data_IF_449457531840
#
_entry.id   IF_449457531840
#
_cell.length_a   1.000
_cell.length_b   1.000
_cell.length_c   1.000
_cell.angle_alpha   90.00
_cell.angle_beta   90.00
_cell.angle_gamma   90.00
#
_symmetry.space_group_name_H-M   'P 1'
#
loop_
_entity.id
_entity.type
_entity.pdbx_description
1 polymer ?
#
# COMPACT_ATOMS: atom_id res chain seq x y z
N UNK A 1 24.11 -22.11 0.65
CA UNK A 1 23.34 -22.42 -0.14
C UNK A 1 21.76 -21.26 0.61
N UNK A 2 22.13 -19.87 -0.61
CA UNK A 2 21.75 -19.18 -0.28
C UNK A 2 20.81 -18.27 -1.02
N UNK A 3 20.08 -18.88 -2.08
CA UNK A 3 19.16 -19.14 -2.69
C UNK A 3 17.60 -18.87 -2.87
N UNK A 4 17.59 -20.12 -1.79
CA UNK A 4 16.34 -20.49 -0.94
C UNK A 4 15.24 -19.29 -0.23
N UNK A 5 15.92 -18.30 -0.12
CA UNK A 5 14.94 -17.07 0.61
C UNK A 5 14.09 -16.30 -0.05
N UNK A 6 14.62 -15.78 -0.89
CA UNK A 6 13.65 -15.23 -2.47
C UNK A 6 12.62 -15.93 -2.48
N UNK A 7 12.97 -17.14 -3.02
CA UNK A 7 11.66 -17.40 -4.00
C UNK A 7 10.25 -18.56 -2.84
N UNK A 8 11.45 -18.72 -1.43
CA UNK A 8 10.16 -19.22 -0.63
C UNK A 8 9.19 -17.23 -0.02
N UNK A 9 10.30 -16.14 -0.02
CA UNK A 9 9.35 -14.88 0.49
C UNK A 9 8.21 -15.11 -0.77
N UNK A 10 8.99 -14.57 -2.05
CA UNK A 10 7.80 -14.43 -3.23
C UNK A 10 6.83 -15.29 -2.83
N UNK A 11 7.25 -16.50 -3.07
CA UNK A 11 5.66 -17.72 -3.08
C UNK A 11 4.45 -18.03 -1.38
N UNK A 12 5.73 -17.62 -0.56
CA UNK A 12 4.59 -17.64 0.54
C UNK A 12 3.53 -16.24 0.56
N UNK A 13 4.59 -15.20 -0.13
CA UNK A 13 4.04 -13.89 0.26
C UNK A 13 2.68 -13.49 -0.58
N UNK A 14 3.20 -13.69 -2.30
CA UNK A 14 2.20 -13.99 -3.11
C UNK A 14 1.08 -15.09 -2.98
N UNK A 15 1.45 -16.38 -2.68
CA UNK A 15 0.44 -17.29 -2.09
C UNK A 15 -0.30 -17.19 -1.13
N UNK A 16 -0.05 -16.76 -0.24
CA UNK A 16 -1.04 -16.17 1.33
C UNK A 16 -1.74 -15.15 0.58
N UNK A 17 -1.32 -13.53 -0.03
CA UNK A 17 -1.82 -12.82 -0.58
C UNK A 17 -3.20 -13.37 -1.41
N UNK A 18 -2.85 -13.84 -2.64
CA UNK A 18 -3.75 -14.69 -3.33
C UNK A 18 -5.02 -15.30 -2.35
N UNK A 19 -4.76 -16.53 -1.92
CA UNK A 19 -5.68 -17.12 -0.99
C UNK A 19 -6.55 -16.16 -0.15
N UNK A 20 -5.79 -15.60 0.61
CA UNK A 20 -6.47 -14.67 1.63
C UNK A 20 -7.39 -12.98 0.97
N UNK A 21 -6.70 -12.57 -0.17
CA UNK A 21 -7.33 -11.73 -0.98
C UNK A 21 -8.53 -12.36 -1.76
N UNK A 22 -8.56 -13.36 -2.55
CA UNK A 22 -9.86 -14.13 -2.97
C UNK A 22 -10.81 -14.37 -1.86
N UNK A 23 -10.17 -15.02 -0.57
CA UNK A 23 -11.43 -15.05 0.78
C UNK A 23 -11.89 -13.84 0.97
N UNK A 24 -11.16 -13.00 1.24
CA UNK A 24 -11.83 -11.32 1.16
C UNK A 24 -12.24 -11.24 0.26
N UNK A 25 -12.34 -11.09 -1.17
CA UNK A 25 -13.34 -10.88 -2.00
C UNK A 25 -14.53 -11.47 -2.09
N UNK A 26 -14.47 -12.96 -1.66
CA UNK A 26 -15.58 -13.75 -1.51
C UNK A 26 -16.18 -13.77 -0.24
N UNK A 27 -15.89 -13.06 0.95
CA UNK A 27 -16.56 -12.27 1.59
C UNK A 27 -17.07 -10.61 1.61
N UNK A 28 -16.80 -10.58 0.07
CA UNK A 28 -17.13 -9.00 -0.26
C UNK A 28 -16.77 -7.49 0.21
N UNK A 29 -15.51 -8.26 1.11
CA UNK A 29 -14.72 -7.60 1.45
C UNK A 29 -13.44 -6.90 0.04
N UNK A 30 -12.68 -5.33 0.45
CA UNK A 30 -11.43 -5.34 -0.12
C UNK A 30 -10.62 -6.38 0.06
N UNK A 31 -9.91 -6.90 -1.47
CA UNK A 31 -8.75 -8.12 -1.07
C UNK A 31 -7.62 -7.48 -0.64
N UNK A 32 -7.55 -5.94 -0.42
CA UNK A 32 -6.62 -5.05 0.01
C UNK A 32 -6.28 -5.56 1.25
N UNK A 33 -7.59 -6.29 2.23
CA UNK A 33 -7.82 -6.45 3.94
C UNK A 33 -7.26 -7.66 3.88
N UNK A 34 -7.55 -8.46 2.13
CA UNK A 34 -6.47 -9.92 2.82
C UNK A 34 -5.23 -9.67 2.18
N UNK A 35 -4.99 -9.24 1.65
CA UNK A 35 -3.43 -8.92 1.27
C UNK A 35 -2.44 -8.38 2.34
N UNK A 36 -3.15 -7.26 3.74
CA UNK A 36 -2.64 -7.08 4.87
C UNK A 36 -2.76 -8.23 5.83
N UNK A 37 -3.83 -8.97 5.86
CA UNK A 37 -3.67 -9.95 6.81
C UNK A 37 -2.58 -10.70 5.99
N UNK A 38 -2.43 -11.20 5.02
CA UNK A 38 -0.88 -12.06 4.34
C UNK A 38 0.22 -11.70 4.98
N UNK A 39 0.58 -10.27 5.00
CA UNK A 39 1.41 -9.26 5.17
C UNK A 39 1.85 -9.33 6.81
N UNK A 40 1.03 -9.47 7.83
CA UNK A 40 0.83 -9.52 9.27
C UNK A 40 1.09 -11.50 9.39
N UNK A 41 0.63 -12.38 8.59
CA UNK A 41 0.95 -13.45 8.60
C UNK A 41 2.36 -14.24 8.88
N UNK A 42 2.99 -13.40 7.53
CA UNK A 42 4.30 -13.58 7.49
C UNK A 42 5.56 -12.84 8.04
N UNK A 43 4.90 -11.85 8.39
CA UNK A 43 5.41 -10.39 9.43
C UNK A 43 6.57 -11.05 10.83
N UNK A 44 7.34 -11.00 11.40
CA UNK A 44 8.19 -11.18 12.65
C UNK A 44 7.33 -11.61 13.81
N UNK A 45 5.94 -10.67 13.48
CA UNK A 45 4.84 -11.47 14.89
C UNK A 45 4.11 -12.45 14.99
N UNK A 46 4.28 -13.27 13.96
CA UNK A 46 3.76 -14.58 13.93
C UNK A 46 4.39 -15.72 14.01
N UNK A 47 4.20 -16.72 14.85
CA UNK A 47 5.32 -18.27 14.73
C UNK A 47 5.01 -18.58 13.71
N UNK A 48 6.39 -18.99 13.01
CA UNK A 48 6.24 -19.64 11.49
C UNK A 48 7.27 -19.02 10.67
N UNK A 49 6.95 -18.83 9.74
CA UNK A 49 8.13 -18.57 8.61
C UNK A 49 7.86 -17.33 8.40
N UNK A 50 8.95 -16.29 9.11
CA UNK A 50 8.79 -15.36 8.91
C UNK A 50 9.94 -14.81 7.31
N UNK A 51 9.41 -13.89 6.56
CA UNK A 51 9.90 -13.06 5.02
C UNK A 51 11.06 -12.09 5.88
N UNK A 52 11.84 -12.13 5.14
CA UNK A 52 13.27 -10.95 5.16
C UNK A 52 12.39 -10.11 4.66
N UNK A 53 12.54 -9.09 5.77
CA UNK A 53 11.80 -7.64 5.76
C UNK A 53 12.91 -6.96 4.79
N UNK A 54 14.12 -7.06 4.62
CA UNK A 54 14.42 -6.27 3.83
C UNK A 54 14.47 -6.45 2.32
N UNK A 55 14.54 -7.58 1.87
CA UNK A 55 14.22 -8.10 0.41
C UNK A 55 12.53 -7.61 0.59
N UNK A 56 11.72 -7.81 1.66
CA UNK A 56 10.34 -7.55 0.98
C UNK A 56 10.23 -6.30 1.03
N UNK A 57 10.91 -5.17 1.73
CA UNK A 57 10.44 -3.77 1.60
C UNK A 57 11.01 -3.32 -0.27
N UNK A 58 12.29 -4.00 -0.33
CA UNK A 58 12.85 -3.63 -1.74
C UNK A 58 12.07 -3.95 -2.91
N UNK A 59 11.08 -5.63 -2.73
CA UNK A 59 10.14 -5.30 -3.96
C UNK A 59 9.29 -4.85 -3.63
N UNK A 60 8.48 -4.54 -2.54
CA UNK A 60 7.33 -3.51 -2.30
C UNK A 60 7.65 -2.16 -2.93
N UNK A 61 8.77 -1.72 -2.26
CA UNK A 61 9.42 -0.44 -3.77
C UNK A 61 9.48 -0.71 -5.16
N UNK A 62 9.96 -1.66 -5.65
CA UNK A 62 9.82 -2.00 -6.90
C UNK A 62 8.46 -2.41 -7.51
N UNK A 63 7.73 -2.94 -6.53
CA UNK A 63 5.94 -2.93 -7.24
C UNK A 63 5.30 -1.14 -7.17
N UNK A 64 5.83 -0.97 -5.73
CA UNK A 64 5.19 0.51 -6.45
C UNK A 64 5.71 1.24 -7.38
N UNK A 65 6.97 1.29 -7.72
CA UNK A 65 7.20 1.72 -8.84
C UNK A 65 6.69 1.19 -10.52
N UNK A 66 6.73 0.34 -10.53
CA UNK A 66 5.99 -0.70 -11.73
C UNK A 66 4.52 -0.51 -11.70
N UNK A 67 3.85 -0.20 -10.57
CA UNK A 67 2.61 0.02 -10.42
C UNK A 67 2.37 1.86 -10.55
N UNK A 68 2.93 2.51 -10.13
CA UNK A 68 3.00 4.32 -10.56
C UNK A 68 3.51 4.29 -12.04
N UNK A 69 4.43 3.32 -12.45
CA UNK A 69 4.77 3.48 -13.79
C UNK A 69 3.63 2.91 -15.12
N UNK A 70 3.19 1.74 -14.29
CA UNK A 70 2.05 1.61 -15.02
C UNK A 70 0.65 2.70 -15.30
N UNK A 71 0.50 3.41 -14.21
CA UNK A 71 -0.54 4.52 -14.01
C UNK A 71 -0.22 5.60 -14.87
N UNK A 72 1.10 6.29 -15.37
CA UNK A 72 1.45 6.68 -15.59
C UNK A 72 1.26 6.39 -17.47
N UNK A 73 1.87 5.00 -17.53
CA UNK A 73 1.08 4.99 -19.35
C UNK A 73 -0.11 5.01 -19.59
N UNK A 74 -1.00 4.99 -18.51
CA UNK A 74 -2.67 5.21 -19.21
C UNK A 74 -2.96 6.57 -18.85
N UNK A 75 -2.16 7.63 -18.29
CA UNK A 75 -2.34 8.70 -18.51
C UNK A 75 -2.48 9.59 -19.28
N UNK A 76 -3.24 9.95 -19.27
CA UNK A 76 -3.03 10.97 -20.48
C UNK A 76 -3.13 12.83 -20.03
N UNK A 77 -2.12 13.54 -20.21
CA UNK A 77 -2.18 14.67 -20.29
C UNK A 77 -3.53 15.98 -20.57
N UNK A 78 -3.34 15.27 -21.52
CA UNK A 78 -4.39 15.95 -22.20
C UNK A 78 -5.88 15.98 -21.17
N UNK A 79 -5.88 14.94 -21.43
CA UNK A 79 -7.35 14.09 -20.46
C UNK A 79 -7.81 14.95 -19.08
N UNK A 80 -6.32 15.19 -18.31
CA UNK A 80 -6.17 16.22 -17.10
C UNK A 80 -6.24 17.33 -17.47
N UNK A 81 -5.67 17.76 -18.58
CA UNK A 81 -5.66 19.66 -18.70
C UNK A 81 -7.67 20.09 -19.29
N UNK A 82 -8.21 19.00 -19.65
CA UNK A 82 -9.37 19.06 -20.54
C UNK A 82 -10.25 19.76 -18.74
N UNK A 83 -10.12 18.89 -17.30
CA UNK A 83 -10.60 18.65 -16.31
C UNK A 83 -10.08 19.27 -15.27
N UNK A 84 -8.42 20.43 -15.34
CA UNK A 84 -8.16 21.08 -14.89
C UNK A 84 -8.40 22.01 -14.05
N UNK A 85 -9.29 22.80 -14.47
CA UNK A 85 -10.87 23.88 -13.40
C UNK A 85 -11.28 23.25 -12.49
N UNK A 86 -11.85 21.43 -12.22
CA UNK A 86 -11.65 20.71 -10.89
C UNK A 86 -10.98 19.78 -10.42
N UNK A 87 -10.21 19.25 -10.97
CA UNK A 87 -8.98 17.93 -10.96
C UNK A 87 -8.30 19.09 -9.60
N UNK A 88 -7.57 19.78 -10.47
CA UNK A 88 -6.56 20.68 -9.84
C UNK A 88 -6.94 21.29 -8.19
N UNK A 89 -7.89 22.00 -8.20
CA UNK A 89 -8.23 23.19 -6.93
C UNK A 89 -9.25 21.43 -6.22
N UNK A 90 -9.83 21.10 -6.53
CA UNK A 90 -10.23 19.54 -6.16
C UNK A 90 -9.16 18.61 -5.00
N UNK A 91 -8.09 18.87 -6.13
CA UNK A 91 -7.04 17.69 -4.81
C UNK A 91 -6.65 18.47 -4.32
N UNK A 92 -5.98 19.70 -4.76
CA UNK A 92 -4.80 20.81 -3.97
C UNK A 92 -6.05 20.70 -2.53
N UNK A 93 -7.30 21.11 -2.78
CA UNK A 93 -8.07 21.11 -1.26
C UNK A 93 -8.57 20.21 -0.88
N UNK A 94 -8.58 18.99 -1.57
CA UNK A 94 -9.14 17.97 -0.59
C UNK A 94 -7.46 17.51 0.19
N UNK A 95 -6.38 17.39 -0.76
CA UNK A 95 -5.14 17.32 0.50
C UNK A 95 -4.41 18.68 1.41
N UNK A 96 -4.91 19.65 1.28
CA UNK A 96 -5.04 20.77 2.26
C UNK A 96 -6.01 19.86 3.75
N UNK A 97 -7.31 20.11 3.05
CA UNK A 97 -8.55 19.56 3.84
C UNK A 97 -8.31 18.14 4.88
N UNK A 98 -7.71 17.10 3.94
CA UNK A 98 -7.64 16.04 4.70
C UNK A 98 -6.20 16.20 5.96
N UNK A 99 -5.11 16.58 5.29
CA UNK A 99 -4.01 17.28 6.36
C UNK A 99 -4.11 17.86 7.20
N UNK A 100 -5.10 18.89 7.43
CA UNK A 100 -5.57 20.02 8.26
C UNK A 100 -6.37 19.27 8.73
N UNK A 101 -7.29 18.62 8.77
CA UNK A 101 -8.05 17.63 9.27
C UNK A 101 -7.03 16.73 10.43
N UNK A 102 -6.32 15.94 9.97
CA UNK A 102 -5.63 14.56 10.25
C UNK A 102 -4.57 15.81 11.57
N UNK A 103 -3.72 16.74 11.42
CA UNK A 103 -3.42 17.85 12.25
C UNK A 103 -4.18 18.29 13.80
N UNK A 104 -5.65 18.46 13.41
CA UNK A 104 -6.78 18.94 14.31
C UNK A 104 -6.93 17.56 15.31
N UNK A 105 -6.99 16.46 14.41
CA UNK A 105 -6.94 15.12 15.22
C UNK A 105 -5.93 14.62 16.22
N UNK A 106 -4.76 14.57 15.67
CA UNK A 106 -3.33 14.44 16.37
C UNK A 106 -2.91 15.58 17.35
N UNK A 107 -3.22 16.32 17.24
CA UNK A 107 -2.86 17.74 18.30
C UNK A 107 -4.36 17.40 19.72
N UNK A 108 -5.49 17.00 19.36
CA UNK A 108 -6.56 17.01 20.04
C UNK A 108 -6.19 15.45 20.97
N UNK A 109 -5.64 14.67 20.13
CA UNK A 109 -5.09 13.42 20.86
C UNK A 109 -3.90 13.21 22.21
N UNK A 110 -3.43 15.08 21.74
CA UNK A 110 -1.97 15.78 22.42
C UNK A 110 -0.69 15.32 21.63
N UNK A 111 -0.99 14.17 20.34
CA UNK A 111 0.54 14.03 19.43
C UNK A 111 1.35 15.44 19.22
N UNK A 112 2.79 15.32 19.39
CA UNK A 112 3.23 16.39 18.82
C UNK A 112 3.37 16.14 17.42
N UNK A 113 3.46 17.75 16.75
CA UNK A 113 3.78 18.00 15.65
C UNK A 113 4.61 17.62 14.88
N UNK A 114 4.90 16.44 14.27
CA UNK A 114 6.10 15.64 13.27
C UNK A 114 6.53 14.53 14.14
N UNK A 115 5.75 14.03 14.81
CA UNK A 115 5.78 12.65 15.67
C UNK A 115 6.15 11.48 14.59
N UNK A 116 5.56 11.53 13.45
CA UNK A 116 5.83 10.58 12.60
C UNK A 116 6.91 10.51 11.47
#
# INVERSE_FOLDING_TARGET
MPQAPLIATLVAGLGLAFILGTLANRLRLSPLVGYLVAGVLIGPFTPGFVADQALARQLAELGVILLMFGIGLHFSLNDLLSVRRIALPGAVGQMALVTMLGLLVTQAIGWPIGAG
#
